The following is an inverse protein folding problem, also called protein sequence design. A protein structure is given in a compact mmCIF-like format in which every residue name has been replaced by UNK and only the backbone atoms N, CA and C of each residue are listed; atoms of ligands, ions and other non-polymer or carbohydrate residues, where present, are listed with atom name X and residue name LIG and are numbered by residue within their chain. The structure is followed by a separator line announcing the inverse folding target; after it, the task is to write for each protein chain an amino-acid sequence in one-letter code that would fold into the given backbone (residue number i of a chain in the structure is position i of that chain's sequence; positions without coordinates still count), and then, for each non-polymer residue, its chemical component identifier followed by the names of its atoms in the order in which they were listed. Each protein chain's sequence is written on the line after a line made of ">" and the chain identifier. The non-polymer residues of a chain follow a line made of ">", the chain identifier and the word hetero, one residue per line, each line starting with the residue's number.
data_IF_273804453097
#
_entry.id   IF_273804453097
#
_cell.length_a   1.000
_cell.length_b   1.000
_cell.length_c   1.000
_cell.angle_alpha   90.00
_cell.angle_beta   90.00
_cell.angle_gamma   90.00
#
_symmetry.space_group_name_H-M   'P 1'
#
loop_
_entity.id
_entity.type
_entity.pdbx_description
1 polymer ?
#
# COMPACT_ATOMS: atom_id res chain seq x y z
N UNK A 1 3.57 7.45 24.25
CA UNK A 1 4.34 7.51 22.78
C UNK A 1 3.03 7.26 22.05
N UNK A 2 2.55 7.97 21.16
CA UNK A 2 1.26 8.27 19.99
C UNK A 2 1.38 7.22 19.07
N UNK A 3 0.80 6.19 19.19
CA UNK A 3 0.74 5.05 18.01
C UNK A 3 -0.60 5.58 17.37
N UNK A 4 -0.04 6.30 16.30
CA UNK A 4 -0.65 7.06 15.44
C UNK A 4 -2.40 6.04 14.73
N UNK A 5 -3.22 5.44 15.50
CA UNK A 5 -4.24 5.01 14.23
C UNK A 5 -4.88 5.89 13.46
N UNK A 6 -4.40 5.68 12.30
CA UNK A 6 -5.49 6.49 10.91
C UNK A 6 -6.46 5.87 11.11
N UNK A 7 -7.73 6.54 11.43
CA UNK A 7 -9.02 6.02 11.14
C UNK A 7 -9.53 6.64 10.10
N UNK A 8 -10.00 5.73 8.99
CA UNK A 8 -10.42 5.81 7.97
C UNK A 8 -12.11 6.28 8.54
N UNK A 9 -12.36 7.00 8.81
CA UNK A 9 -13.99 7.82 8.80
C UNK A 9 -14.38 9.28 8.95
N UNK A 10 -14.26 9.73 7.55
CA UNK A 10 -15.12 10.43 6.94
C UNK A 10 -16.11 10.56 5.36
N UNK A 11 -16.90 10.25 5.45
CA UNK A 11 -17.71 10.89 4.34
C UNK A 11 -18.72 9.46 3.62
N UNK A 12 -20.13 9.76 3.47
CA UNK A 12 -21.19 8.68 3.86
C UNK A 12 -21.32 8.00 2.42
N UNK A 13 -21.87 6.92 2.46
CA UNK A 13 -21.86 5.91 1.60
C UNK A 13 -23.54 5.29 1.03
N UNK A 14 -23.37 6.32 -0.29
CA UNK A 14 -24.71 6.10 -0.90
C UNK A 14 -24.72 6.58 -2.53
N UNK A 15 -25.06 5.74 -3.52
CA UNK A 15 -25.80 5.92 -4.85
C UNK A 15 -24.32 6.07 -5.89
N UNK A 16 -23.11 4.73 -5.65
CA UNK A 16 -21.96 4.90 -6.93
C UNK A 16 -21.54 3.64 -7.05
N UNK A 17 -21.43 3.18 -8.16
CA UNK A 17 -20.93 1.55 -8.56
C UNK A 17 -19.88 1.20 -7.96
N UNK A 18 -19.96 0.01 -7.69
CA UNK A 18 -19.01 -0.69 -6.15
C UNK A 18 -17.03 -0.11 -6.92
N UNK A 19 -17.00 0.14 -8.33
CA UNK A 19 -15.97 0.48 -8.86
C UNK A 19 -15.70 1.81 -8.39
N UNK A 20 -16.37 2.53 -8.85
CA UNK A 20 -15.88 4.51 -8.39
C UNK A 20 -15.98 4.84 -7.57
N UNK A 21 -16.52 4.08 -6.14
CA UNK A 21 -16.03 4.40 -5.09
C UNK A 21 -15.09 4.67 -3.59
N UNK A 22 -13.92 4.32 -4.46
CA UNK A 22 -12.73 3.94 -3.39
C UNK A 22 -11.59 4.73 -4.43
N UNK A 23 -12.07 5.88 -5.04
CA UNK A 23 -11.36 7.40 -5.52
C UNK A 23 -11.20 8.11 -4.60
N UNK A 24 -11.12 8.42 -3.10
CA UNK A 24 -10.51 9.18 -2.63
C UNK A 24 -9.42 9.19 -2.69
N UNK A 25 -8.66 9.24 -3.76
CA UNK A 25 -7.87 9.33 -4.45
C UNK A 25 -6.34 10.27 -3.91
N UNK A 26 -5.79 9.94 -2.89
CA UNK A 26 -4.79 10.43 -1.98
C UNK A 26 -3.78 10.54 -3.21
N UNK A 27 -3.45 11.51 -3.81
CA UNK A 27 -2.22 11.71 -4.99
C UNK A 27 -1.15 11.11 -4.58
N UNK A 28 -0.39 10.26 -3.44
CA UNK A 28 0.84 9.83 -3.01
C UNK A 28 1.31 8.86 -4.20
N UNK A 29 1.58 9.34 -4.84
CA UNK A 29 3.15 8.25 -5.48
C UNK A 29 4.35 8.31 -5.37
N UNK A 30 5.15 9.45 -4.21
CA UNK A 30 6.46 8.74 -3.85
C UNK A 30 6.29 8.27 -2.31
N UNK A 31 6.94 6.92 -2.39
CA UNK A 31 7.16 6.32 -0.92
C UNK A 31 8.80 6.12 -0.97
N UNK A 32 9.32 7.08 -1.43
CA UNK A 32 10.41 6.86 -0.85
C UNK A 32 11.03 6.63 0.95
N UNK A 33 10.15 7.57 1.85
CA UNK A 33 10.23 7.49 2.68
C UNK A 33 10.12 6.11 3.70
N UNK A 34 9.08 5.70 3.65
CA UNK A 34 9.12 4.02 3.87
C UNK A 34 10.45 3.27 3.73
N UNK A 35 11.26 3.05 3.02
CA UNK A 35 12.19 2.49 3.38
C UNK A 35 12.94 2.23 4.29
N UNK A 36 12.76 3.24 5.02
CA UNK A 36 13.55 3.84 6.70
C UNK A 36 13.04 3.26 7.74
N UNK A 37 11.60 2.79 7.65
CA UNK A 37 10.63 2.62 8.45
C UNK A 37 10.83 0.88 9.20
N UNK A 38 11.19 0.67 10.30
CA UNK A 38 11.57 -0.78 10.65
C UNK A 38 10.61 -1.65 11.30
N UNK A 39 9.44 -1.10 11.53
CA UNK A 39 7.76 -1.47 12.75
C UNK A 39 6.85 -1.30 11.96
N UNK A 40 6.71 -2.20 11.13
CA UNK A 40 5.08 -2.06 10.23
C UNK A 40 4.69 -3.37 9.91
N UNK A 41 3.80 -3.02 10.62
CA UNK A 41 2.81 -4.34 11.03
C UNK A 41 1.33 -4.37 9.39
N UNK A 42 0.85 -3.09 9.32
CA UNK A 42 0.25 -3.04 8.32
C UNK A 42 0.27 -2.11 7.67
N UNK A 43 0.35 -1.68 6.67
CA UNK A 43 0.41 -0.46 5.60
C UNK A 43 -0.95 -0.13 4.34
N UNK A 44 -1.25 0.71 4.63
CA UNK A 44 -2.51 0.86 4.08
C UNK A 44 -2.34 1.98 2.94
N UNK A 45 -2.15 2.04 1.81
CA UNK A 45 -1.68 2.48 0.41
C UNK A 45 -2.51 2.21 -0.58
N UNK A 46 -3.91 1.80 -0.61
CA UNK A 46 -4.97 1.80 -1.51
C UNK A 46 -5.67 2.90 -2.04
N UNK A 47 -5.95 3.00 -3.35
CA UNK A 47 -6.27 4.30 -3.73
C UNK A 47 -5.58 5.46 -4.05
N UNK A 48 -4.37 4.92 -4.43
CA UNK A 48 -3.49 6.12 -4.75
C UNK A 48 -2.93 6.41 -5.78
N UNK A 49 -1.69 6.92 -6.30
CA UNK A 49 -0.76 6.93 -7.78
C UNK A 49 0.15 6.34 -8.29
N UNK A 50 0.50 5.73 -6.77
CA UNK A 50 1.95 4.85 -6.99
C UNK A 50 1.74 3.90 -7.43
N UNK A 51 3.35 3.80 -8.70
CA UNK A 51 3.46 3.08 -9.87
C UNK A 51 5.00 2.70 -9.38
N UNK A 52 5.38 2.97 -8.71
CA UNK A 52 6.80 2.26 -8.15
C UNK A 52 7.04 1.88 -6.72
N UNK A 53 6.93 0.49 -6.39
CA UNK A 53 7.08 -0.03 -4.68
C UNK A 53 8.04 -0.27 -4.45
N UNK A 54 9.68 -0.23 -5.13
CA UNK A 54 11.11 -0.71 -4.91
C UNK A 54 11.64 -0.21 -3.68
N UNK A 55 11.30 1.15 -3.09
CA UNK A 55 10.95 1.80 -1.89
C UNK A 55 10.69 0.69 -1.01
N UNK A 56 9.44 -0.37 -0.95
CA UNK A 56 8.86 -1.32 -0.36
C UNK A 56 9.64 -2.64 0.09
N UNK A 57 10.52 -3.00 -1.12
CA UNK A 57 11.76 -4.15 -1.44
C UNK A 57 12.79 -3.38 -0.24
N UNK A 58 13.24 -1.98 -0.66
CA UNK A 58 14.51 -1.50 0.22
C UNK A 58 14.39 -1.72 1.96
N UNK A 59 13.19 -1.78 2.21
CA UNK A 59 12.25 -1.66 3.71
C UNK A 59 12.70 -3.00 3.92
N UNK A 60 14.35 -2.72 4.90
CA UNK A 60 14.41 -4.09 5.98
C UNK A 60 13.18 -4.51 6.69
N UNK A 61 12.39 -3.98 7.83
CA UNK A 61 11.61 -4.23 8.26
C UNK A 61 10.44 -5.07 8.18
N UNK A 62 9.60 -4.26 6.70
CA UNK A 62 8.80 -5.14 6.10
C UNK A 62 9.36 -6.86 6.05
N UNK A 63 8.47 -7.33 6.59
CA UNK A 63 9.00 -9.02 6.85
C UNK A 63 7.84 -9.89 7.09
N UNK A 64 8.02 -11.57 7.36
CA UNK A 64 6.90 -12.44 7.50
C UNK A 64 5.41 -11.83 8.43
N UNK A 65 4.33 -11.71 7.81
CA UNK A 65 3.11 -11.77 8.54
C UNK A 65 2.68 -10.07 8.38
N UNK A 66 3.59 -8.92 7.77
CA UNK A 66 3.53 -8.24 7.90
C UNK A 66 2.20 -8.00 6.46
N UNK A 67 1.41 -7.11 6.45
CA UNK A 67 0.31 -6.69 5.51
C UNK A 67 0.59 -5.74 4.73
N UNK A 68 0.68 -5.67 2.94
CA UNK A 68 0.53 -4.33 2.14
C UNK A 68 -0.82 -4.17 1.40
N UNK A 69 -1.14 -2.60 1.30
CA UNK A 69 -2.82 -2.83 0.63
C UNK A 69 -2.21 -2.18 -0.39
N UNK A 70 -2.25 -1.88 -1.58
CA UNK A 70 -1.61 -1.12 -3.35
C UNK A 70 -2.80 -1.48 -3.96
N UNK A 71 -4.31 -1.98 -3.19
CA UNK A 71 -5.45 -1.86 -4.47
C UNK A 71 -5.76 -0.50 -4.60
N UNK A 72 -6.16 -0.81 -6.44
CA UNK A 72 -6.34 1.22 -6.95
C UNK A 72 -5.22 1.75 -7.08
N UNK A 73 -4.13 1.41 -7.13
CA UNK A 73 -2.96 2.45 -7.96
C UNK A 73 -2.35 1.55 -9.15
N UNK A 74 -1.69 2.53 -9.84
CA UNK A 74 -1.34 2.36 -10.89
C UNK A 74 0.09 1.92 -11.04
N UNK A 75 0.08 -0.02 -10.39
CA UNK A 75 1.21 -0.57 -10.58
C UNK A 75 1.96 -0.47 -11.57
N UNK A 76 3.11 0.03 -11.71
CA UNK A 76 3.95 -0.94 -13.33
C UNK A 76 3.89 -2.37 -12.96
N UNK A 77 4.33 -2.47 -14.15
CA UNK A 77 4.67 -4.03 -14.45
C UNK A 77 6.27 -4.90 -13.68
N UNK A 78 7.11 -3.61 -13.87
CA UNK A 78 8.15 -4.11 -12.81
C UNK A 78 7.30 -4.08 -10.92
N UNK A 79 6.40 -3.18 -10.38
CA UNK A 79 6.10 -3.48 -9.22
C UNK A 79 5.30 -4.71 -8.82
N UNK A 80 4.52 -5.12 -10.27
CA UNK A 80 3.79 -6.22 -10.38
C UNK A 80 4.05 -7.61 -10.27
N UNK A 81 5.58 -7.83 -11.35
CA UNK A 81 5.91 -8.87 -11.89
C UNK A 81 7.16 -8.86 -10.99
N UNK A 82 7.87 -8.26 -10.85
CA UNK A 82 9.27 -8.34 -9.95
C UNK A 82 9.15 -8.07 -8.38
N UNK A 83 9.01 -6.81 -7.76
CA UNK A 83 8.46 -6.20 -6.70
C UNK A 83 7.85 -7.15 -5.63
N UNK A 84 6.53 -7.37 -6.35
CA UNK A 84 5.51 -8.27 -5.11
C UNK A 84 5.99 -9.24 -5.07
N UNK A 85 6.28 -10.27 -5.97
CA UNK A 85 6.85 -12.02 -5.93
C UNK A 85 8.13 -11.85 -4.77
N UNK A 86 9.05 -10.66 -4.83
CA UNK A 86 10.23 -10.45 -3.51
C UNK A 86 9.65 -10.70 -2.61
N UNK A 87 8.56 -9.42 -2.06
CA UNK A 87 7.99 -8.97 -0.88
C UNK A 87 7.16 -10.38 -0.51
N UNK A 88 6.52 -11.37 -1.61
CA UNK A 88 5.57 -12.26 -1.37
C UNK A 88 6.34 -13.65 -0.50
N UNK A 89 7.74 -13.85 -1.16
CA UNK A 89 8.65 -14.53 -1.02
C UNK A 89 9.38 -14.36 0.99
N UNK A 90 9.40 -12.78 1.14
CA UNK A 90 9.60 -12.35 2.40
C UNK A 90 8.30 -13.10 3.13
N UNK A 91 7.53 -13.64 2.86
CA UNK A 91 6.18 -13.73 3.50
C UNK A 91 5.35 -12.15 3.64
N UNK A 92 5.56 -11.21 3.09
CA UNK A 92 4.73 -9.97 3.39
C UNK A 92 3.21 -10.65 2.25
N UNK A 93 1.85 -10.62 3.14
CA UNK A 93 1.08 -10.41 2.65
C UNK A 93 0.57 -9.24 1.69
N UNK A 94 0.37 -9.44 0.28
CA UNK A 94 0.28 -8.33 -0.75
C UNK A 94 -1.48 -8.23 -1.15
N UNK A 95 -1.87 -7.02 -1.07
CA UNK A 95 -3.17 -6.72 -1.90
C UNK A 95 -3.09 -5.38 -2.63
N UNK A 96 -3.33 -5.86 -4.08
CA UNK A 96 -2.95 -5.03 -5.61
C UNK A 96 -3.76 -5.15 -7.07
N UNK A 97 -4.93 -5.86 -6.79
CA UNK A 97 -5.54 -5.64 -7.76
C UNK A 97 -6.72 -4.30 -8.07
#
# INVERSE_FOLDING_TARGET
>A
MPTGKILLSSLGWNTAPIWSRWTASNQISDISALSRLTNLERLGLGGNQIGDIKPLVSNSGLSKGDVVYLVGNPLSSTSTNVYIPQLKKRGVKMYYW
#
